data_IF_771980642903
#
_entry.id   IF_771980642903
#
_cell.length_a   1.000
_cell.length_b   1.000
_cell.length_c   1.000
_cell.angle_alpha   90.00
_cell.angle_beta   90.00
_cell.angle_gamma   90.00
#
_symmetry.space_group_name_H-M   'P 1'
#
loop_
_entity.id
_entity.type
_entity.pdbx_description
1 polymer ?
#
# COMPACT_ATOMS: atom_id res chain seq x y z
N UNK A 1 24.94 15.05 -10.54
CA UNK A 1 24.35 13.81 -11.09
C UNK A 1 24.67 13.40 -9.03
N UNK A 2 23.60 13.23 -8.16
CA UNK A 2 23.89 12.50 -6.90
C UNK A 2 23.88 11.26 -6.70
N UNK A 3 24.61 10.81 -5.64
CA UNK A 3 24.38 9.08 -5.54
C UNK A 3 23.46 8.81 -4.08
N UNK A 4 22.44 8.36 -4.61
CA UNK A 4 21.45 8.11 -3.39
C UNK A 4 20.81 6.77 -3.10
N UNK A 5 20.87 6.67 -1.74
CA UNK A 5 21.03 5.25 -1.45
C UNK A 5 19.53 5.09 -0.77
N UNK A 6 18.90 3.85 -1.36
CA UNK A 6 17.35 3.53 -0.98
C UNK A 6 17.60 2.06 -0.28
N UNK A 7 17.08 2.22 1.10
CA UNK A 7 17.27 0.87 2.27
C UNK A 7 15.79 0.69 1.86
N UNK A 8 15.62 -0.50 1.34
CA UNK A 8 13.95 -1.59 1.44
C UNK A 8 13.74 -1.49 -0.12
N UNK A 9 13.56 -2.55 -0.32
CA UNK A 9 13.11 -3.00 -1.65
C UNK A 9 11.10 -3.33 -1.62
N UNK A 10 10.63 -2.73 -0.95
CA UNK A 10 9.04 -2.94 -1.03
C UNK A 10 8.77 -1.45 -1.90
N UNK A 11 7.58 -1.29 -1.96
CA UNK A 11 6.62 -0.56 -2.82
C UNK A 11 7.19 0.75 -2.80
N UNK A 12 7.55 1.74 -1.74
CA UNK A 12 7.92 2.74 -1.35
C UNK A 12 9.42 3.00 -2.01
N UNK A 13 10.12 2.16 -1.60
CA UNK A 13 11.66 2.49 -2.05
C UNK A 13 11.57 1.37 -3.38
N UNK A 14 11.15 1.22 -4.00
CA UNK A 14 11.31 1.11 -5.48
C UNK A 14 10.40 2.12 -6.27
N UNK A 15 9.40 2.54 -5.74
CA UNK A 15 8.35 3.36 -6.40
C UNK A 15 9.98 4.67 -6.14
N UNK A 16 10.27 5.46 -5.21
CA UNK A 16 11.10 6.64 -4.85
C UNK A 16 12.25 6.48 -5.93
N UNK A 17 13.12 4.98 -5.90
CA UNK A 17 14.02 4.61 -6.66
C UNK A 17 13.98 4.89 -8.18
N UNK A 18 12.68 4.18 -8.98
CA UNK A 18 12.35 4.57 -9.88
C UNK A 18 12.21 5.88 -10.36
N UNK A 19 11.74 7.04 -9.72
CA UNK A 19 11.25 8.17 -10.21
C UNK A 19 12.74 9.40 -9.89
N UNK A 20 13.30 8.25 -8.73
CA UNK A 20 15.02 9.35 -8.63
C UNK A 20 15.65 8.55 -9.95
N UNK A 21 15.87 7.54 -10.31
CA UNK A 21 16.38 7.07 -11.69
C UNK A 21 15.67 7.74 -13.03
N UNK A 22 14.69 7.68 -12.78
CA UNK A 22 13.89 8.51 -14.24
C UNK A 22 14.42 9.70 -14.62
N UNK A 23 14.77 10.68 -13.18
CA UNK A 23 15.41 11.69 -13.02
C UNK A 23 16.86 12.18 -13.29
N UNK A 24 17.29 11.18 -13.59
CA UNK A 24 18.76 10.88 -14.27
C UNK A 24 19.96 10.77 -12.85
N UNK A 25 19.52 10.62 -11.79
CA UNK A 25 20.57 10.61 -10.50
C UNK A 25 21.02 9.10 -10.91
N UNK A 26 21.87 8.79 -9.72
CA UNK A 26 22.59 7.60 -8.90
C UNK A 26 21.78 6.88 -8.26
N UNK A 27 21.23 5.83 -8.18
CA UNK A 27 20.23 5.20 -7.49
C UNK A 27 20.60 3.87 -6.88
N UNK A 28 21.08 3.57 -5.78
CA UNK A 28 21.45 1.79 -5.22
C UNK A 28 19.70 1.66 -4.34
N UNK A 29 19.37 0.33 -4.56
CA UNK A 29 18.54 -0.16 -3.54
C UNK A 29 19.31 -1.25 -2.30
N UNK A 30 19.34 -0.76 -1.65
CA UNK A 30 19.62 -1.71 -0.69
C UNK A 30 18.53 -3.19 0.13
N UNK A 31 18.91 -4.04 -0.23
CA UNK A 31 17.63 -4.81 0.56
C UNK A 31 18.25 -6.19 0.94
N UNK A 32 18.10 -6.24 2.32
CA UNK A 32 18.61 -7.33 2.92
C UNK A 32 18.25 -9.16 2.69
N UNK A 33 16.77 -9.27 1.57
CA UNK A 33 16.36 -10.41 1.67
C UNK A 33 15.93 -10.18 0.24
N UNK A 34 14.28 -11.08 0.21
CA UNK A 34 14.34 -10.91 -1.98
C UNK A 34 13.12 -9.49 -1.59
N UNK A 35 13.45 -8.56 -3.03
CA UNK A 35 12.79 -7.87 -2.94
C UNK A 35 11.21 -7.59 -3.09
N UNK A 36 9.97 -7.38 -2.54
CA UNK A 36 9.28 -6.91 -2.25
C UNK A 36 8.68 -8.13 -1.23
N UNK A 37 9.50 -8.77 -0.70
CA UNK A 37 9.42 -9.99 0.41
C UNK A 37 8.81 -10.09 2.07
N UNK A 38 8.81 -9.05 2.23
CA UNK A 38 7.46 -8.14 3.45
C UNK A 38 7.00 -7.81 3.54
N UNK A 39 6.22 -6.67 4.07
CA UNK A 39 4.99 -5.98 4.29
C UNK A 39 4.44 -5.92 2.81
N UNK A 40 5.01 -5.80 1.42
CA UNK A 40 4.76 -5.48 0.24
C UNK A 40 4.54 -7.28 -0.50
N UNK A 41 4.87 -8.45 0.18
CA UNK A 41 4.08 -9.51 -0.36
C UNK A 41 2.92 -9.78 -0.30
N UNK A 42 2.67 -10.81 -1.23
CA UNK A 42 1.06 -11.54 -1.47
C UNK A 42 0.68 -10.92 -2.69
N UNK A 43 -0.63 -11.37 -2.94
CA UNK A 43 -1.15 -10.99 -4.03
C UNK A 43 -2.34 -9.51 -3.62
N UNK A 44 -3.13 -9.78 -2.48
CA UNK A 44 -4.27 -9.31 -2.34
C UNK A 44 -4.00 -7.45 -1.74
N UNK A 45 -4.26 -6.67 -2.69
CA UNK A 45 -3.92 -4.97 -2.54
C UNK A 45 -5.58 -4.47 -2.85
N UNK A 46 -6.10 -3.46 -2.05
CA UNK A 46 -6.95 -2.55 -2.70
C UNK A 46 -6.60 -1.32 -3.26
N UNK A 47 -6.81 -0.70 -4.63
CA UNK A 47 -7.33 0.99 -4.50
C UNK A 47 -8.19 1.19 -3.86
N UNK A 48 -8.39 2.21 -3.39
CA UNK A 48 -9.33 2.94 -3.30
C UNK A 48 -9.56 4.72 -3.25
N UNK A 49 -10.79 5.42 -3.81
CA UNK A 49 -10.89 6.23 -3.27
C UNK A 49 -11.63 7.23 -1.94
N UNK A 50 -12.43 5.74 -1.91
CA UNK A 50 -12.99 5.88 -0.38
C UNK A 50 -11.97 5.62 0.78
N UNK A 51 -11.84 6.99 1.45
CA UNK A 51 -11.21 7.51 2.73
C UNK A 51 -12.11 8.44 3.47
N UNK A 52 -11.70 8.30 4.99
CA UNK A 52 -12.64 8.82 6.12
C UNK A 52 -11.85 10.12 5.99
N UNK A 53 -10.43 10.42 5.83
CA UNK A 53 -10.07 11.84 5.80
C UNK A 53 -10.71 12.84 3.90
N UNK A 54 -10.78 13.63 4.14
CA UNK A 54 -10.85 14.25 2.49
C UNK A 54 -9.26 14.39 1.85
N UNK A 55 -8.44 15.06 2.33
CA UNK A 55 -6.83 14.76 1.92
C UNK A 55 -6.34 13.25 1.22
N UNK A 56 -6.62 12.29 2.01
CA UNK A 56 -6.41 10.97 1.50
C UNK A 56 -7.59 10.30 0.07
N UNK A 57 -8.63 10.79 0.06
CA UNK A 57 -9.29 11.20 -0.92
C UNK A 57 -8.87 11.26 -2.35
N UNK A 58 -8.40 12.74 -1.95
CA UNK A 58 -7.80 13.17 -2.99
C UNK A 58 -6.44 12.87 -3.31
N UNK A 59 -5.38 12.37 -2.27
CA UNK A 59 -4.13 11.77 -2.67
C UNK A 59 -3.99 10.44 -3.58
N UNK A 60 -5.82 9.58 -3.14
CA UNK A 60 -5.90 9.03 -3.87
C UNK A 60 -6.30 9.09 -4.90
N UNK A 61 -7.33 9.86 -5.54
CA UNK A 61 -7.55 10.23 -7.07
C UNK A 61 -6.09 10.82 -7.73
N UNK A 62 -4.92 11.41 -7.09
CA UNK A 62 -3.59 11.56 -8.08
C UNK A 62 -3.00 10.81 -8.14
N UNK A 63 -3.18 9.68 -7.09
CA UNK A 63 -2.26 8.39 -7.24
C UNK A 63 -2.77 7.35 -7.95
N UNK A 64 -4.00 7.60 -8.51
CA UNK A 64 -4.83 6.87 -9.70
C UNK A 64 -4.22 6.81 -10.84
N UNK A 65 -3.89 8.49 -11.05
CA UNK A 65 -3.13 8.88 -12.48
C UNK A 65 -1.89 8.69 -12.74
N UNK A 66 -1.20 8.24 -10.98
CA UNK A 66 0.02 7.57 -11.44
C UNK A 66 0.21 6.20 -11.85
N UNK A 67 -0.90 5.42 -11.20
CA UNK A 67 -1.00 4.19 -11.64
C UNK A 67 -1.24 3.82 -13.24
N UNK A 68 -2.12 4.38 -14.18
CA UNK A 68 -2.10 4.50 -15.07
C UNK A 68 -1.61 5.19 -15.75
N UNK A 69 -0.44 5.90 -15.64
CA UNK A 69 0.85 5.96 -15.86
C UNK A 69 1.81 5.14 -15.79
N UNK A 70 1.98 4.25 -14.87
CA UNK A 70 2.72 3.21 -14.52
C UNK A 70 2.27 1.85 -15.78
N UNK A 71 1.36 1.86 -16.15
CA UNK A 71 0.80 0.73 -17.14
C UNK A 71 0.98 1.07 -18.27
N UNK A 72 1.06 2.14 -18.80
CA UNK A 72 1.67 2.63 -19.94
C UNK A 72 2.95 2.61 -20.03
N UNK A 73 3.91 3.22 -18.95
CA UNK A 73 5.41 3.48 -18.89
C UNK A 73 6.20 1.92 -19.08
N UNK A 74 5.44 1.11 -17.99
CA UNK A 74 5.65 -0.73 -18.31
C UNK A 74 5.56 -1.30 -19.06
N UNK A 75 4.33 -0.76 -19.96
CA UNK A 75 3.90 -1.72 -20.92
C UNK A 75 3.18 -3.58 -19.98
N UNK A 76 3.40 -3.16 -18.80
CA UNK A 76 2.86 -4.54 -18.23
C UNK A 76 1.35 -4.90 -17.79
N UNK A 77 0.63 -4.54 -19.04
CA UNK A 77 -1.13 -4.46 -18.97
C UNK A 77 -1.47 -3.88 -18.03
N UNK A 78 -2.93 -4.25 -17.81
CA UNK A 78 -3.30 -3.54 -16.85
C UNK A 78 -3.03 -3.90 -15.72
N UNK A 79 -2.94 -2.63 -14.38
CA UNK A 79 -2.05 -2.97 -12.74
C UNK A 79 -3.44 -2.52 -12.06
N UNK A 80 -4.26 -2.06 -12.49
CA UNK A 80 -5.41 -1.08 -11.78
C UNK A 80 -6.88 -2.06 -11.97
N UNK A 81 -7.66 -2.76 -11.33
CA UNK A 81 -8.79 -3.64 -11.03
C UNK A 81 -10.11 -2.50 -11.54
N UNK A 82 -10.61 -2.70 -12.15
CA UNK A 82 -12.41 -1.46 -12.50
C UNK A 82 -13.52 -2.77 -11.64
N UNK A 83 -13.04 -3.03 -10.56
CA UNK A 83 -14.17 -4.23 -10.20
C UNK A 83 -14.95 -3.03 -9.05
N UNK A 84 -14.61 -2.26 -8.89
CA UNK A 84 -14.96 -0.99 -7.84
C UNK A 84 -14.64 -1.55 -6.28
N UNK A 85 -14.74 -0.67 -5.68
CA UNK A 85 -14.97 -0.87 -4.40
C UNK A 85 -16.48 -0.49 -3.13
N UNK A 86 -16.53 -1.42 -2.06
CA UNK A 86 -17.45 -1.41 -1.39
C UNK A 86 -16.96 -0.61 -0.02
N UNK A 87 -17.03 0.58 0.73
CA UNK A 87 -17.28 0.45 2.23
C UNK A 87 -18.64 -0.06 2.96
N UNK A 88 -18.86 -1.15 4.07
CA UNK A 88 -20.06 -1.64 4.21
C UNK A 88 -20.68 -1.60 5.70
N UNK A 89 -21.27 -1.08 5.97
CA UNK A 89 -21.42 -0.60 7.66
C UNK A 89 -21.34 0.85 7.80
N UNK A 90 -21.40 1.63 8.74
CA UNK A 90 -21.39 2.70 9.30
C UNK A 90 -20.65 3.47 8.46
N UNK A 91 -20.60 4.21 7.27
CA UNK A 91 -19.69 4.83 6.12
C UNK A 91 -20.47 6.14 5.99
N UNK A 92 -21.26 6.79 6.61
CA UNK A 92 -21.39 8.31 6.31
C UNK A 92 -20.50 9.68 6.46
N UNK A 93 -19.23 9.22 7.16
CA UNK A 93 -18.32 9.97 7.35
C UNK A 93 -17.09 9.55 5.84
N UNK A 94 -17.05 8.38 5.26
CA UNK A 94 -16.25 8.36 4.40
C UNK A 94 -17.28 8.86 2.97
N UNK A 95 -18.38 8.88 2.77
CA UNK A 95 -19.27 9.67 2.04
C UNK A 95 -19.06 11.15 1.99
N UNK A 96 -19.15 11.45 3.30
CA UNK A 96 -18.49 13.13 3.33
C UNK A 96 -17.80 13.55 3.39
N UNK A 97 -16.36 12.60 3.19
CA UNK A 97 -15.13 12.61 2.97
C UNK A 97 -14.54 12.61 1.16
N UNK A 98 -15.21 11.80 0.93
CA UNK A 98 -15.49 11.31 -0.51
C UNK A 98 -16.23 12.83 -1.35
N UNK A 99 -17.11 13.28 -0.71
CA UNK A 99 -17.87 14.41 -1.07
C UNK A 99 -17.22 15.41 -1.11
N UNK A 100 -16.58 16.03 0.34
CA UNK A 100 -15.94 17.14 0.06
C UNK A 100 -14.51 16.66 -0.72
N UNK A 101 -13.89 16.02 -1.13
CA UNK A 101 -12.95 15.44 -2.11
C UNK A 101 -13.34 16.07 -3.63
N UNK A 102 -14.31 16.06 -3.85
CA UNK A 102 -15.02 15.76 -4.86
C UNK A 102 -14.87 14.66 -6.14
N UNK A 103 -14.70 13.60 -5.11
CA UNK A 103 -14.71 12.32 -5.32
C UNK A 103 -16.34 11.95 -5.92
N UNK A 104 -16.47 10.53 -6.68
CA UNK A 104 -17.86 10.04 -7.67
C UNK A 104 -18.11 8.61 -6.67
N UNK A 105 -19.39 8.84 -5.83
CA UNK A 105 -19.47 7.86 -5.44
C UNK A 105 -21.13 7.22 -5.62
N UNK A 106 -21.58 6.23 -4.78
CA UNK A 106 -23.40 5.71 -4.77
C UNK A 106 -23.62 5.52 -3.45
N UNK A 107 -24.15 5.84 -2.79
CA UNK A 107 -24.53 5.27 -1.47
C UNK A 107 -25.55 3.75 -1.75
N UNK A 108 -24.88 2.73 -1.04
CA UNK A 108 -25.84 1.22 -1.70
C UNK A 108 -27.03 0.97 -0.46
N UNK A 109 -27.71 0.09 -0.87
CA UNK A 109 -28.67 -0.88 0.44
C UNK A 109 -28.17 -1.95 0.50
N UNK A 110 -28.57 -2.89 1.35
CA UNK A 110 -27.83 -4.49 1.01
C UNK A 110 -28.38 -4.85 0.23
N UNK A 111 -29.14 -4.98 -0.62
CA UNK A 111 -29.84 -5.66 -2.14
C UNK A 111 -28.44 -5.20 -2.88
N UNK A 112 -28.09 -3.82 -3.03
CA UNK A 112 -27.44 -3.40 -3.89
C UNK A 112 -25.62 -4.17 -3.89
N UNK A 113 -25.50 -4.17 -2.42
CA UNK A 113 -24.36 -4.77 -1.85
C UNK A 113 -23.86 -6.09 -2.46
N UNK A 114 -25.49 -6.89 -2.26
CA UNK A 114 -25.49 -8.46 -2.24
C UNK A 114 -25.12 -8.42 -4.18
N UNK A 115 -26.20 -7.87 -4.61
CA UNK A 115 -25.72 -7.87 -5.97
C UNK A 115 -24.10 -7.84 -6.39
N UNK A 116 -23.35 -7.04 -6.03
CA UNK A 116 -22.13 -6.74 -5.98
C UNK A 116 -21.11 -7.69 -5.64
N UNK A 117 -21.14 -8.27 -4.97
CA UNK A 117 -20.65 -9.92 -3.72
C UNK A 117 -21.77 -11.21 -3.78
N UNK A 118 -22.02 -11.38 -4.89
CA UNK A 118 -23.11 -12.36 -4.70
C UNK A 118 -22.84 -13.46 -3.70
N UNK A 119 -21.53 -13.99 -3.88
CA UNK A 119 -21.25 -15.26 -3.11
C UNK A 119 -21.74 -14.86 -1.71
N UNK A 120 -21.50 -13.51 -1.11
CA UNK A 120 -21.47 -13.05 0.33
C UNK A 120 -23.03 -13.44 1.17
N UNK A 121 -23.10 -13.50 2.28
CA UNK A 121 -23.94 -13.17 3.20
C UNK A 121 -23.86 -11.96 3.58
N UNK A 122 -24.77 -10.53 2.99
CA UNK A 122 -24.11 -9.28 3.62
C UNK A 122 -25.47 -9.61 4.85
N UNK A 123 -24.98 -8.76 5.70
CA UNK A 123 -25.13 -8.50 7.25
C UNK A 123 -25.85 -6.88 7.23
N UNK A 124 -24.33 -5.83 6.19
CA UNK A 124 -24.88 -4.44 6.68
C UNK A 124 -25.95 -4.16 5.44
N UNK A 125 -26.86 -3.11 6.37
CA UNK A 125 -27.86 -2.22 5.92
C UNK A 125 -27.51 -1.32 4.70
N UNK A 126 -26.25 -0.49 5.01
CA UNK A 126 -25.76 0.45 4.40
C UNK A 126 -24.37 0.51 3.65
N UNK A 127 -23.53 1.19 2.46
CA UNK A 127 -22.83 0.94 2.22
C UNK A 127 -22.27 2.31 0.94
N UNK A 128 -21.03 2.85 0.76
CA UNK A 128 -20.57 3.20 0.16
C UNK A 128 -19.87 2.94 -0.98
N UNK A 129 -20.40 3.18 -2.83
CA UNK A 129 -19.53 2.81 -3.40
C UNK A 129 -18.26 3.63 -4.18
N UNK A 130 -17.60 3.55 -4.71
CA UNK A 130 -16.42 3.85 -5.13
C UNK A 130 -15.91 3.02 -6.55
N UNK A 131 -16.77 3.32 -7.73
CA UNK A 131 -16.52 3.27 -9.15
C UNK A 131 -14.81 3.01 -9.43
N UNK A 132 -13.85 4.22 -8.96
CA UNK A 132 -12.65 4.01 -9.34
C UNK A 132 -11.85 3.04 -8.64
N UNK A 133 -12.74 2.41 -7.41
CA UNK A 133 -11.36 1.35 -6.72
C UNK A 133 -11.76 -0.05 -7.68
N UNK A 134 -10.83 -0.90 -7.29
CA UNK A 134 -10.43 -2.20 -7.47
C UNK A 134 -8.96 -2.83 -6.67
N UNK A 135 -8.93 -4.33 -7.25
CA UNK A 135 -8.05 -4.64 -6.94
C UNK A 135 -6.17 -4.34 -7.45
N UNK A 136 -5.55 -4.50 -6.68
CA UNK A 136 -4.05 -3.60 -7.89
C UNK A 136 -3.36 -5.22 -8.18
N UNK A 137 -2.70 -5.26 -9.21
CA UNK A 137 -1.82 -6.49 -9.89
C UNK A 137 -0.47 -6.09 -8.99
N UNK A 138 -0.34 -6.04 -7.73
CA UNK A 138 1.04 -5.36 -7.13
C UNK A 138 2.02 -6.29 -7.61
N UNK A 139 2.22 -7.86 -8.59
CA UNK A 139 3.41 -8.30 -8.31
C UNK A 139 3.91 -7.60 -9.53
N UNK A 140 2.76 -7.80 -10.71
CA UNK A 140 3.29 -7.22 -11.83
C UNK A 140 3.77 -5.96 -11.77
N UNK A 141 3.15 -4.95 -11.05
CA UNK A 141 4.31 -3.60 -10.54
C UNK A 141 4.91 -3.60 -9.98
N UNK A 142 5.40 -4.05 -9.16
CA UNK A 142 6.81 -4.43 -8.33
C UNK A 142 8.02 -5.08 -9.10
N UNK A 143 7.40 -6.26 -9.94
CA UNK A 143 8.45 -6.90 -10.69
C UNK A 143 8.73 -5.90 -11.82
N UNK A 144 8.13 -5.09 -12.27
CA UNK A 144 8.22 -3.76 -13.33
C UNK A 144 9.37 -2.77 -12.93
N UNK A 145 8.73 -2.25 -11.44
CA UNK A 145 9.54 -1.50 -10.69
C UNK A 145 11.09 -2.15 -10.48
N UNK A 146 11.07 -3.04 -9.66
CA UNK A 146 12.67 -4.26 -9.76
C UNK A 146 13.31 -4.34 -10.73
N UNK A 147 12.48 -4.54 -11.74
CA UNK A 147 13.89 -4.27 -13.04
C UNK A 147 14.04 -3.33 -13.80
N UNK A 148 13.67 -1.95 -13.12
CA UNK A 148 14.32 -0.81 -13.41
C UNK A 148 15.09 -0.06 -12.60
N UNK A 149 15.26 -0.60 -11.61
CA UNK A 149 16.35 0.03 -10.60
C UNK A 149 17.45 -0.94 -10.11
N UNK A 150 18.62 -0.40 -9.86
CA UNK A 150 19.89 -1.00 -9.46
C UNK A 150 19.38 -1.70 -7.81
N UNK A 151 19.14 -3.26 -7.61
CA UNK A 151 18.76 -3.68 -6.35
C UNK A 151 20.27 -4.49 -6.60
N UNK A 152 20.71 -4.11 -4.78
CA UNK A 152 22.20 -4.87 -4.28
C UNK A 152 21.17 -5.64 -2.97
N UNK A 153 21.72 -6.95 -3.12
CA UNK A 153 21.33 -8.01 -1.70
C UNK A 153 22.50 -7.07 -1.06
N UNK A 154 22.03 -6.62 0.68
CA UNK A 154 22.85 -6.08 1.19
C UNK A 154 22.41 -5.86 2.63
N UNK A 155 22.57 -6.38 3.77
CA UNK A 155 22.01 -6.50 4.98
C UNK A 155 22.79 -5.30 5.73
N UNK A 156 21.66 -3.75 5.69
CA UNK A 156 22.16 -2.55 6.73
C UNK A 156 22.48 -2.41 8.20
N UNK A 157 23.66 -2.38 8.81
CA UNK A 157 23.12 -2.48 10.05
C UNK A 157 23.02 -1.16 11.09
N UNK A 158 23.34 -0.05 10.06
CA UNK A 158 23.29 1.03 10.48
C UNK A 158 23.63 2.51 9.63
N UNK A 159 23.12 3.82 9.87
CA UNK A 159 22.80 4.67 9.11
C UNK A 159 23.21 6.09 9.81
N UNK A 160 23.90 6.95 9.56
CA UNK A 160 24.84 7.66 9.94
C UNK A 160 24.43 9.39 9.71
N UNK A 161 24.46 10.69 10.11
CA UNK A 161 23.20 11.49 9.99
C UNK A 161 24.40 12.51 8.27
N UNK A 162 25.41 11.75 8.39
CA UNK A 162 26.47 11.64 7.24
C UNK A 162 25.90 11.37 6.15
N UNK A 163 25.16 10.57 5.92
CA UNK A 163 24.72 9.52 4.77
C UNK A 163 25.66 8.11 4.58
N UNK A 164 26.58 8.61 5.60
CA UNK A 164 27.51 6.91 5.97
C UNK A 164 26.27 5.87 6.37
N UNK A 165 25.95 4.24 5.13
CA UNK A 165 25.49 3.73 5.30
C UNK A 165 26.14 1.95 5.62
N UNK A 166 26.38 1.41 6.72
CA UNK A 166 27.34 0.63 7.25
C UNK A 166 26.61 -0.52 6.72
N UNK A 167 27.09 -1.32 6.24
CA UNK A 167 26.33 -3.14 5.98
C UNK A 167 26.97 -4.30 6.95
N UNK A 168 26.27 -5.48 6.82
CA UNK A 168 27.00 -6.47 7.72
C UNK A 168 27.92 -6.92 6.88
N UNK A 169 28.86 -6.76 5.94
CA UNK A 169 30.23 -7.04 5.33
C UNK A 169 31.20 -6.47 5.91
N UNK A 170 30.90 -5.73 6.47
CA UNK A 170 31.74 -4.49 6.81
C UNK A 170 31.92 -3.05 5.44
N UNK A 171 31.12 -2.88 4.34
CA UNK A 171 31.01 -2.24 3.58
C UNK A 171 30.77 -1.08 4.19
N UNK A 172 31.13 0.35 4.00
CA UNK A 172 30.63 1.51 4.28
C UNK A 172 30.37 2.47 2.96
N UNK A 173 28.84 2.11 2.38
CA UNK A 173 28.34 3.26 1.26
C UNK A 173 28.34 4.61 2.33
N UNK A 174 28.33 5.38 0.81
CA UNK A 174 28.54 7.14 1.48
C UNK A 174 27.73 7.34 -0.10
N UNK A 175 26.01 7.65 0.30
CA UNK A 175 25.10 8.11 -0.42
C UNK A 175 25.08 9.81 -0.08
N UNK A 176 24.94 10.77 -0.97
CA UNK A 176 24.44 12.24 -0.84
C UNK A 176 23.77 12.39 -0.25
N UNK A 177 22.62 11.48 -0.60
CA UNK A 177 21.49 11.10 0.39
C UNK A 177 21.12 9.77 0.61
N UNK A 178 20.18 9.79 1.85
CA UNK A 178 19.66 7.98 2.41
C UNK A 178 18.48 8.04 2.78
N UNK A 179 17.50 7.36 1.70
CA UNK A 179 16.03 7.18 2.17
C UNK A 179 15.81 5.52 2.66
N UNK A 180 15.43 6.24 3.85
CA UNK A 180 14.76 4.54 4.46
C UNK A 180 13.54 4.31 4.04
N UNK A 181 13.07 3.61 3.58
CA UNK A 181 11.92 2.23 3.38
C UNK A 181 11.84 1.58 4.05
N UNK A 182 12.42 0.88 5.25
CA UNK A 182 12.88 -0.46 5.42
C UNK A 182 11.32 -1.07 6.34
N UNK A 183 10.23 -0.53 6.27
CA UNK A 183 8.94 -1.14 6.92
C UNK A 183 8.99 -1.32 7.92
N UNK A 184 8.76 -1.86 8.80
CA UNK A 184 8.88 -2.59 10.25
C UNK A 184 10.09 -2.15 11.14
N UNK A 185 11.11 -1.98 9.85
CA UNK A 185 12.96 -1.98 10.40
C UNK A 185 13.32 -0.74 9.82
N UNK A 186 12.49 0.37 9.63
CA UNK A 186 12.30 1.82 9.66
C UNK A 186 13.06 2.38 10.76
N UNK A 187 12.56 2.00 12.12
CA UNK A 187 12.87 2.63 13.37
C UNK A 187 14.19 1.96 13.87
N UNK A 188 14.61 0.91 13.39
CA UNK A 188 15.47 0.49 13.95
C UNK A 188 17.03 0.64 13.23
N UNK A 189 16.83 1.57 12.21
CA UNK A 189 17.84 2.69 11.27
C UNK A 189 18.09 3.81 11.42
N UNK A 190 16.69 4.14 11.93
CA UNK A 190 16.66 6.13 12.06
C UNK A 190 16.56 6.41 13.24
N UNK A 191 15.87 5.67 14.06
CA UNK A 191 15.57 5.64 15.53
C UNK A 191 13.98 5.76 16.10
N UNK A 192 14.13 6.06 17.57
CA UNK A 192 12.31 6.31 17.45
C UNK A 192 11.28 6.94 16.41
N UNK A 193 10.48 5.77 16.06
CA UNK A 193 9.22 6.50 15.48
C UNK A 193 8.04 6.25 16.26
N UNK A 194 7.07 7.22 16.43
CA UNK A 194 5.86 7.00 17.43
C UNK A 194 4.95 5.65 16.28
N UNK A 195 5.25 4.27 16.17
CA UNK A 195 4.78 3.46 15.30
C UNK A 195 4.85 1.84 16.07
N UNK A 196 4.13 1.01 15.80
CA UNK A 196 4.08 -0.37 16.62
C UNK A 196 3.70 -1.52 15.20
N UNK A 197 4.29 -2.31 15.63
CA UNK A 197 3.54 -3.26 14.13
C UNK A 197 2.79 -4.78 15.34
N UNK A 198 1.55 -4.49 14.54
CA UNK A 198 0.54 -5.77 14.80
C UNK A 198 0.52 -7.06 13.70
N UNK A 199 0.72 -8.44 14.09
CA UNK A 199 0.17 -9.20 13.22
C UNK A 199 -1.09 -9.02 12.75
N UNK A 200 -1.81 -9.98 11.60
CA UNK A 200 -3.09 -9.90 11.66
C UNK A 200 -2.55 -11.24 9.86
N UNK A 201 -4.09 -11.75 10.19
CA UNK A 201 -4.34 -13.11 9.19
C UNK A 201 -4.87 -12.75 8.24
N UNK A 202 -4.67 -13.06 6.98
CA UNK A 202 -5.39 -13.41 5.63
C UNK A 202 -5.74 -14.56 4.69
N UNK A 203 -6.98 -15.01 4.73
CA UNK A 203 -7.12 -16.27 4.19
C UNK A 203 -7.67 -16.13 2.75
N UNK A 204 -7.48 -16.94 2.18
CA UNK A 204 -7.74 -16.66 0.60
C UNK A 204 -8.64 -18.44 0.16
N UNK A 205 -9.75 -17.79 -0.29
CA UNK A 205 -10.91 -18.82 -0.61
C UNK A 205 -10.97 -18.94 -2.06
N UNK A 206 -11.29 -19.78 -2.95
CA UNK A 206 -11.86 -20.30 -4.24
C UNK A 206 -13.09 -20.48 -4.24
N UNK A 207 -14.16 -19.79 -5.22
CA UNK A 207 -15.50 -19.69 -5.50
C UNK A 207 -15.76 -18.99 -7.06
N UNK A 208 -16.20 -19.84 -7.95
CA UNK A 208 -16.72 -19.51 -9.23
C UNK A 208 -17.25 -17.86 -8.97
N UNK A 209 -18.12 -17.81 -8.03
CA UNK A 209 -19.20 -16.44 -8.06
C UNK A 209 -17.86 -14.71 -7.85
N UNK A 210 -16.80 -15.06 -7.03
CA UNK A 210 -15.69 -14.40 -6.98
C UNK A 210 -14.94 -13.59 -8.04
N UNK A 211 -15.43 -14.08 -9.03
CA UNK A 211 -14.95 -13.66 -10.32
C UNK A 211 -15.61 -12.17 -10.98
N UNK A 212 -15.04 -10.85 -11.04
CA UNK A 212 -15.88 -9.70 -10.98
C UNK A 212 -16.23 -9.53 -10.05
N UNK A 213 -16.06 -9.37 -8.65
CA UNK A 213 -16.91 -9.32 -7.21
C UNK A 213 -16.24 -7.73 -6.95
N UNK A 214 -17.08 -6.98 -5.94
CA UNK A 214 -16.21 -5.64 -5.83
C UNK A 214 -15.46 -5.76 -4.68
N UNK A 215 -14.28 -5.47 -5.11
CA UNK A 215 -13.55 -5.15 -3.61
C UNK A 215 -14.61 -4.56 -2.21
N UNK A 216 -14.18 -5.07 -0.83
CA UNK A 216 -15.03 -4.87 0.20
C UNK A 216 -14.12 -4.38 1.26
N UNK A 217 -14.49 -3.22 1.94
CA UNK A 217 -14.25 -3.30 3.39
C UNK A 217 -15.11 -3.22 4.14
N UNK A 218 -15.64 -3.74 5.63
CA UNK A 218 -16.61 -4.03 6.60
C UNK A 218 -16.06 -4.25 7.85
N UNK A 219 -16.68 -3.76 8.66
CA UNK A 219 -16.18 -4.17 10.32
C UNK A 219 -15.05 -5.30 10.14
N UNK A 220 -15.58 -6.38 9.82
CA UNK A 220 -15.19 -7.76 10.17
C UNK A 220 -13.76 -8.40 9.27
N UNK A 221 -13.46 -6.77 8.06
CA UNK A 221 -12.45 -7.31 7.27
C UNK A 221 -12.49 -6.57 6.08
N UNK A 222 -11.74 -6.73 5.21
CA UNK A 222 -11.13 -6.36 3.81
C UNK A 222 -11.37 -7.69 3.09
N UNK A 223 -11.59 -7.70 2.02
CA UNK A 223 -11.56 -8.36 0.75
C UNK A 223 -11.25 -7.86 -0.50
N UNK A 224 -11.17 -8.60 -1.75
CA UNK A 224 -11.27 -8.52 -3.23
C UNK A 224 -11.02 -10.08 -3.94
N UNK A 225 -11.36 -9.56 -5.43
CA UNK A 225 -11.13 -10.84 -6.21
C UNK A 225 -9.72 -10.26 -6.55
N UNK A 226 -8.90 -12.11 -6.62
CA UNK A 226 -7.47 -12.13 -7.27
C UNK A 226 -8.17 -12.69 -8.46
N UNK A 227 -7.78 -11.51 -9.50
CA UNK A 227 -8.58 -11.23 -10.75
C UNK A 227 -8.95 -12.34 -11.21
N UNK A 228 -8.91 -12.71 -12.79
CA UNK A 228 -9.76 -14.22 -13.06
C UNK A 228 -9.89 -15.17 -12.93
N UNK A 229 -9.20 -15.71 -11.39
CA UNK A 229 -9.05 -17.19 -10.87
C UNK A 229 -10.12 -17.75 -10.33
N UNK A 230 -11.27 -16.71 -9.89
CA UNK A 230 -12.11 -17.31 -9.39
C UNK A 230 -12.02 -17.32 -7.45
N UNK A 231 -10.64 -16.86 -7.23
CA UNK A 231 -10.41 -16.45 -6.35
C UNK A 231 -10.91 -15.05 -5.27
N UNK A 232 -10.60 -15.26 -3.53
CA UNK A 232 -11.32 -14.07 -3.09
C UNK A 232 -10.50 -14.23 -1.99
N UNK A 233 -9.49 -13.12 -1.84
CA UNK A 233 -8.90 -13.16 -0.77
C UNK A 233 -9.42 -12.50 0.41
N UNK A 234 -9.45 -12.58 1.85
CA UNK A 234 -10.56 -11.59 2.90
C UNK A 234 -8.95 -11.77 3.90
N UNK A 235 -9.03 -10.62 4.63
CA UNK A 235 -8.24 -10.02 5.41
C UNK A 235 -9.01 -9.33 6.97
N UNK A 236 -8.40 -10.08 7.89
CA UNK A 236 -8.98 -9.50 9.25
C UNK A 236 -7.65 -9.17 9.89
N UNK A 237 -7.61 -8.50 10.85
CA UNK A 237 -7.36 -7.82 11.75
C UNK A 237 -6.56 -8.75 13.13
N UNK A 238 -7.54 -9.69 13.55
CA UNK A 238 -7.54 -10.89 14.22
C UNK A 238 -8.61 -12.01 13.38
N UNK A 239 -7.64 -12.72 13.56
CA UNK A 239 -8.24 -14.29 12.87
C UNK A 239 -9.53 -14.69 13.70
N UNK A 240 -10.55 -14.31 12.60
CA UNK A 240 -11.56 -15.29 12.74
C UNK A 240 -12.40 -16.30 12.04
N UNK A 241 -12.04 -17.20 11.76
CA UNK A 241 -12.84 -18.34 10.79
C UNK A 241 -14.05 -18.46 10.48
N UNK A 242 -14.84 -18.45 11.42
CA UNK A 242 -16.71 -18.44 12.00
C UNK A 242 -16.79 -16.98 11.17
N UNK A 243 -16.50 -16.12 11.76
CA UNK A 243 -17.20 -15.01 10.67
C UNK A 243 -17.02 -15.10 9.62
N UNK A 244 -15.65 -15.65 8.97
CA UNK A 244 -15.09 -15.48 7.54
C UNK A 244 -16.52 -16.91 6.67
N UNK A 245 -16.67 -17.88 7.66
CA UNK A 245 -17.71 -18.58 6.74
C UNK A 245 -18.99 -18.47 7.15
N UNK A 246 -19.62 -17.81 8.06
CA UNK A 246 -20.79 -17.00 8.03
C UNK A 246 -20.87 -15.80 6.81
N UNK A 247 -20.20 -15.30 6.68
CA UNK A 247 -19.82 -14.06 5.56
C UNK A 247 -19.60 -15.15 3.97
N UNK A 248 -18.96 -15.97 4.00
CA UNK A 248 -18.56 -16.09 2.84
C UNK A 248 -19.03 -17.99 2.74
N UNK A 249 -20.14 -18.82 3.06
CA UNK A 249 -20.41 -20.21 3.35
C UNK A 249 -20.36 -20.60 1.74
N UNK A 250 -20.05 -20.32 0.70
CA UNK A 250 -19.82 -20.66 -0.51
C UNK A 250 -18.29 -21.06 -1.60
N UNK A 251 -17.44 -20.36 -0.39
CA UNK A 251 -16.51 -20.26 -0.90
C UNK A 251 -15.27 -20.97 0.07
N UNK A 252 -14.58 -22.14 -0.65
CA UNK A 252 -13.58 -23.10 0.32
C UNK A 252 -12.26 -22.15 0.44
N UNK A 253 -11.69 -22.85 1.65
CA UNK A 253 -10.50 -22.15 2.39
C UNK A 253 -9.07 -22.86 1.36
N UNK A 254 -8.30 -22.03 0.67
CA UNK A 254 -7.33 -22.22 0.10
C UNK A 254 -5.88 -22.05 0.90
N UNK A 255 -5.28 -20.87 1.35
CA UNK A 255 -4.39 -20.79 1.57
C UNK A 255 -4.90 -19.46 2.79
N UNK A 256 -3.51 -19.87 3.55
CA UNK A 256 -3.44 -18.56 4.78
C UNK A 256 -2.22 -18.05 4.72
N UNK A 257 -2.41 -15.97 4.81
CA UNK A 257 -1.02 -15.63 5.00
C UNK A 257 -0.95 -14.60 6.45
N UNK A 258 0.50 -14.53 7.09
CA UNK A 258 0.45 -14.09 8.01
C UNK A 258 1.17 -12.67 7.43
N UNK A 259 0.85 -11.52 7.99
CA UNK A 259 1.13 -9.94 7.44
C UNK A 259 1.11 -9.28 8.95
N UNK A 260 1.75 -7.97 8.66
CA UNK A 260 1.67 -6.85 9.95
C UNK A 260 1.20 -5.84 9.51
N UNK A 261 0.49 -5.32 10.50
CA UNK A 261 -0.60 -3.75 10.39
C UNK A 261 0.79 -3.10 11.00
N UNK A 262 0.06 -1.58 10.37
CA UNK A 262 1.07 -0.52 11.36
C UNK A 262 -0.27 0.01 12.59
N UNK A 263 0.54 0.26 13.74
CA UNK A 263 -0.29 1.09 15.05
C UNK A 263 0.45 2.52 15.25
N UNK A 264 -0.02 3.55 14.67
CA UNK A 264 0.41 4.39 14.75
C UNK A 264 -0.82 6.06 15.28
N UNK A 265 -0.23 7.07 16.47
CA UNK A 265 -1.32 7.90 16.23
C UNK A 265 -1.91 8.77 15.35
N UNK A 266 -0.78 8.85 14.19
CA UNK A 266 -1.14 9.71 13.00
C UNK A 266 -1.97 8.82 11.91
N UNK A 267 -2.54 7.43 12.48
CA UNK A 267 -3.57 6.89 11.31
C UNK A 267 -4.75 7.42 11.41
N UNK A 268 -5.51 7.63 9.96
CA UNK A 268 -6.56 7.66 10.28
C UNK A 268 -7.62 6.60 10.71
N UNK A 269 -8.82 6.59 11.13
CA UNK A 269 -9.93 5.51 12.01
C UNK A 269 -9.84 4.58 11.04
N UNK A 270 -9.19 4.48 9.57
CA UNK A 270 -9.40 3.35 8.55
C UNK A 270 -8.39 2.51 8.52
N UNK A 271 -7.00 3.23 9.20
CA UNK A 271 -5.39 2.61 9.47
C UNK A 271 -4.56 2.60 8.68
N UNK A 272 -4.89 3.96 7.88
CA UNK A 272 -4.45 4.30 6.57
C UNK A 272 -3.60 5.75 7.15
N UNK A 273 -2.57 5.60 6.38
CA UNK A 273 -1.46 6.97 6.77
C UNK A 273 -0.23 6.54 6.71
N UNK A 274 0.86 7.64 6.96
CA UNK A 274 2.31 7.59 6.90
C UNK A 274 3.28 8.70 8.03
N UNK A 275 4.50 8.50 8.17
CA UNK A 275 4.84 9.72 8.83
C UNK A 275 6.31 9.37 8.34
N UNK A 276 6.81 10.93 8.07
CA UNK A 276 8.62 11.09 7.41
C UNK A 276 9.19 11.81 8.60
N UNK A 277 10.31 11.19 8.89
CA UNK A 277 11.36 12.09 9.60
C UNK A 277 12.56 12.46 9.21
N UNK A 278 13.68 13.52 9.07
CA UNK A 278 14.75 13.91 8.25
C UNK A 278 15.55 14.12 9.81
N UNK A 279 16.87 13.58 9.29
CA UNK A 279 18.17 13.80 10.33
C UNK A 279 19.32 13.90 8.93
N UNK A 280 20.28 15.24 9.31
CA UNK A 280 20.94 15.32 8.41
C UNK A 280 20.82 15.04 7.24
N UNK A 281 21.56 14.02 6.42
CA UNK A 281 21.17 13.43 4.85
C UNK A 281 20.20 12.61 4.54
N UNK A 282 19.43 11.80 5.78
CA UNK A 282 18.71 10.66 5.86
C UNK A 282 17.21 11.72 6.45
N UNK A 283 16.38 10.58 5.14
CA UNK A 283 15.28 10.54 5.18
C UNK A 283 14.50 9.17 5.57
N UNK A 284 13.39 9.46 6.89
CA UNK A 284 12.68 7.81 6.80
C UNK A 284 11.58 8.17 6.72
N UNK A 285 10.87 7.07 6.29
CA UNK A 285 9.38 6.74 6.01
C UNK A 285 8.62 5.70 5.88
N UNK A 286 7.77 5.86 6.86
CA UNK A 286 6.87 4.27 7.65
C UNK A 286 5.38 4.86 7.06
N UNK A 287 4.52 3.75 6.99
CA UNK A 287 3.27 4.19 7.10
C UNK A 287 2.46 2.53 6.85
N UNK A 288 0.99 2.61 6.64
CA UNK A 288 0.29 1.49 6.66
C UNK A 288 -0.84 1.95 5.54
N UNK A 289 -0.65 0.57 5.06
CA UNK A 289 -2.06 0.91 3.82
C UNK A 289 -0.96 1.63 2.29
N UNK A 290 0.40 1.69 2.41
CA UNK A 290 0.65 2.42 1.20
C UNK A 290 0.41 2.03 -0.33
N UNK A 291 0.41 1.01 -0.63
CA UNK A 291 0.38 0.28 -1.58
C UNK A 291 -0.73 1.09 -2.74
N UNK A 292 -1.68 1.57 -1.98
CA UNK A 292 -2.55 2.09 -3.29
C UNK A 292 -2.21 4.03 -4.21
N UNK A 293 -1.12 4.17 -2.83
CA UNK A 293 -0.56 5.53 -2.99
C UNK A 293 1.11 5.76 -3.64
N UNK A 294 1.07 4.17 -3.87
CA UNK A 294 2.68 3.36 -4.56
C UNK A 294 3.55 4.87 -5.42
N UNK A 295 2.32 5.08 -6.68
CA UNK A 295 3.06 5.76 -7.81
C UNK A 295 3.01 7.39 -7.36
N UNK A 296 2.44 8.13 -6.55
CA UNK A 296 2.26 8.85 -5.62
C UNK A 296 3.31 9.02 -4.59
N UNK A 297 3.55 8.62 -3.85
CA UNK A 297 4.48 8.34 -2.43
C UNK A 297 5.76 8.34 -3.44
N UNK A 298 6.45 7.50 -4.21
CA UNK A 298 7.38 7.60 -5.89
C UNK A 298 7.70 8.64 -5.78
N UNK A 299 7.24 9.74 -6.52
CA UNK A 299 7.20 10.69 -6.92
C UNK A 299 7.57 11.73 -5.85
N UNK A 300 6.81 11.91 -4.83
CA UNK A 300 7.45 12.98 -3.19
C UNK A 300 8.07 12.45 -2.53
N UNK A 301 8.36 11.41 -2.25
CA UNK A 301 10.02 11.03 -2.07
C UNK A 301 10.98 11.39 -2.66
N UNK A 302 11.05 11.23 -3.95
CA UNK A 302 12.02 11.27 -4.64
C UNK A 302 12.04 12.99 -4.80
N UNK A 303 11.23 13.78 -4.14
CA UNK A 303 11.10 14.97 -4.32
C UNK A 303 11.73 15.61 -3.00
N UNK A 304 11.24 14.83 -2.21
CA UNK A 304 11.84 14.96 -0.58
C UNK A 304 13.48 15.09 -0.66
N UNK A 305 14.23 14.27 -1.22
CA UNK A 305 15.38 13.44 -1.74
C UNK A 305 15.88 14.65 -2.35
N UNK A 306 15.50 15.17 -2.97
CA UNK A 306 15.90 15.87 -3.77
C UNK A 306 15.97 17.58 -3.74
N UNK A 307 15.05 18.00 -3.20
CA UNK A 307 14.47 19.25 -2.82
C UNK A 307 15.23 19.60 -1.56
N UNK A 308 15.88 18.34 -0.45
CA UNK A 308 15.75 18.82 0.97
C UNK A 308 14.77 19.35 1.71
N UNK A 309 13.48 19.30 1.25
CA UNK A 309 12.17 19.90 1.59
C UNK A 309 11.05 18.67 1.73
N UNK A 310 10.38 18.66 2.87
CA UNK A 310 9.30 17.56 2.78
C UNK A 310 8.27 17.97 2.14
N UNK A 311 7.73 17.42 0.75
CA UNK A 311 6.27 18.27 0.43
C UNK A 311 5.14 17.97 1.71
N UNK A 312 4.52 19.32 1.38
CA UNK A 312 3.24 19.48 2.61
C UNK A 312 2.37 17.63 1.94
N UNK A 313 2.19 17.25 1.20
CA UNK A 313 1.38 15.88 0.57
C UNK A 313 1.99 14.96 1.38
N UNK A 314 3.33 14.95 2.33
CA UNK A 314 3.66 14.10 3.07
C UNK A 314 3.74 14.28 4.59
N UNK A 315 3.30 15.42 4.88
CA UNK A 315 2.55 15.79 6.42
C UNK A 315 1.20 15.38 6.22
N UNK A 316 0.87 14.56 6.48
CA UNK A 316 -0.66 14.22 7.17
C UNK A 316 -1.06 14.41 8.34
N UNK A 317 -1.16 15.92 8.45
CA UNK A 317 -2.25 16.73 9.57
C UNK A 317 -3.28 15.97 9.82
#
# INVERSE_FOLDING_TARGET
>A
MRMIVVIGAGICGLAAAYELSRRGHDVVVLERGRPFGEQSAGLARIFRVAHRRPALCRLALTARTGWQRWESEFGAGRLLGSEGFIAAGACDDVAAAMSSAGAQFSRLGRSEIAARIPFAVVPWETGVFDPLGGSLRIRRALSSLARRVAIRNAHVLSVADDGATTLADGTVLRGDRVLICAGAHTPDLFGPLSVGFVPHTRFTYRGADAVGAACLSAPEGYGLPLGSTGRWAFGQEVADPATVRALFPSLSPVDQVDCVSVRAPWLDPGGDGWTVAQRGRVLAFVGSNLMKFGPLLGELLARAVLDDEVPAQLLLD
#
